data_IF_542868172481
#
_entry.id   IF_542868172481
#
_cell.length_a   1.000
_cell.length_b   1.000
_cell.length_c   1.000
_cell.angle_alpha   90.00
_cell.angle_beta   90.00
_cell.angle_gamma   90.00
#
_symmetry.space_group_name_H-M   'P 1'
#
loop_
_entity.id
_entity.type
_entity.pdbx_description
1 polymer ?
#
# COMPACT_ATOMS: atom_id res chain seq x y z
N UNK A 1 -3.27 0.57 -31.02
CA UNK A 1 -2.51 0.30 -30.00
C UNK A 1 -2.37 1.40 -29.15
N UNK A 2 -2.70 3.05 -29.65
CA UNK A 2 -2.30 4.29 -29.01
C UNK A 2 -3.52 4.78 -27.71
N UNK A 3 -4.83 3.96 -27.78
CA UNK A 3 -5.71 4.37 -27.41
C UNK A 3 -5.90 3.71 -26.15
N UNK A 4 -5.53 2.49 -25.98
CA UNK A 4 -5.73 1.63 -24.58
C UNK A 4 -4.60 1.78 -23.44
N UNK A 5 -3.53 2.59 -24.10
CA UNK A 5 -2.13 3.19 -23.35
C UNK A 5 -2.98 4.19 -22.45
N UNK A 6 -3.52 5.50 -23.23
CA UNK A 6 -4.20 6.50 -23.03
C UNK A 6 -5.42 6.63 -21.26
N UNK A 7 -6.25 5.12 -21.98
CA UNK A 7 -7.33 4.88 -21.11
C UNK A 7 -7.03 4.82 -19.91
N UNK A 8 -5.63 3.61 -20.06
CA UNK A 8 -4.76 3.18 -18.35
C UNK A 8 -4.73 4.20 -17.64
N UNK A 9 -3.69 5.46 -18.35
CA UNK A 9 -3.33 6.01 -17.34
C UNK A 9 -4.25 7.05 -16.72
N UNK A 10 -5.23 7.56 -17.26
CA UNK A 10 -6.29 8.39 -16.80
C UNK A 10 -7.34 7.20 -15.75
N UNK A 11 -7.40 6.12 -16.22
CA UNK A 11 -7.95 5.30 -14.84
C UNK A 11 -7.42 5.03 -13.42
N UNK A 12 -6.68 5.32 -13.05
CA UNK A 12 -5.94 5.38 -11.73
C UNK A 12 -6.43 6.57 -11.31
N UNK A 13 -6.82 7.68 -11.91
CA UNK A 13 -7.01 9.02 -11.28
C UNK A 13 -8.81 8.88 -10.46
N UNK A 14 -9.48 8.20 -11.65
CA UNK A 14 -11.05 8.16 -11.07
C UNK A 14 -11.85 7.12 -10.74
N UNK A 15 -10.82 5.84 -10.86
CA UNK A 15 -11.78 4.52 -11.13
C UNK A 15 -11.40 4.09 -9.60
N UNK A 16 -12.24 3.83 -8.67
CA UNK A 16 -12.06 3.54 -7.32
C UNK A 16 -11.37 1.82 -7.02
N UNK A 17 -11.62 1.32 -7.96
CA UNK A 17 -11.25 -0.16 -8.29
C UNK A 17 -9.78 -0.33 -9.28
N UNK A 18 -9.19 0.79 -9.14
CA UNK A 18 -8.07 0.37 -9.70
C UNK A 18 -6.79 0.37 -8.28
N UNK A 19 -5.77 -0.80 -8.25
CA UNK A 19 -5.34 -0.19 -7.02
C UNK A 19 -4.92 0.65 -7.16
N UNK A 20 -4.13 1.50 -8.36
CA UNK A 20 -3.37 2.67 -7.97
C UNK A 20 -3.96 3.99 -7.97
N UNK A 21 -5.44 3.65 -7.58
CA UNK A 21 -6.08 5.16 -7.06
C UNK A 21 -6.05 5.14 -5.84
N UNK A 22 -5.84 6.30 -5.65
CA UNK A 22 -5.67 6.98 -3.91
C UNK A 22 -6.49 7.87 -3.79
N UNK A 23 -7.59 7.35 -2.62
CA UNK A 23 -8.53 8.56 -2.60
C UNK A 23 -8.04 10.04 -2.16
N UNK A 24 -8.46 11.33 -2.02
CA UNK A 24 -8.07 12.63 -1.60
C UNK A 24 -8.14 12.31 -0.21
N UNK A 25 -9.08 11.63 0.31
CA UNK A 25 -8.64 11.41 1.75
C UNK A 25 -8.61 10.59 2.52
N UNK A 26 -7.45 10.01 1.92
CA UNK A 26 -6.59 8.90 2.57
C UNK A 26 -5.44 9.50 3.44
N UNK A 27 -5.59 9.25 4.60
CA UNK A 27 -4.51 9.72 5.73
C UNK A 27 -3.33 8.63 6.13
N UNK A 28 -2.08 8.50 5.73
CA UNK A 28 -0.96 8.38 5.87
C UNK A 28 -0.62 7.69 7.55
N UNK A 29 -1.12 8.91 8.73
CA UNK A 29 -1.23 8.63 9.82
C UNK A 29 -2.67 7.85 10.31
N UNK A 30 -3.06 7.60 9.58
CA UNK A 30 -4.36 6.44 10.54
C UNK A 30 -3.69 5.31 10.64
N UNK A 31 -3.89 4.62 11.41
CA UNK A 31 -4.23 3.32 11.99
C UNK A 31 -4.81 2.42 11.90
N UNK A 32 -4.85 1.32 11.01
CA UNK A 32 -5.55 0.65 10.39
C UNK A 32 -6.54 -0.43 10.94
N UNK A 33 -5.36 -1.41 12.31
CA UNK A 33 -5.22 -2.11 12.56
C UNK A 33 -5.24 -1.73 14.62
N UNK A 34 -5.89 -2.25 14.96
CA UNK A 34 -5.45 -2.56 16.38
C UNK A 34 -5.78 -3.78 17.32
N UNK A 35 -5.33 -4.57 17.97
CA UNK A 35 -3.99 -4.22 18.99
C UNK A 35 -2.72 -4.20 17.59
N UNK A 36 -1.63 -3.36 18.08
CA UNK A 36 -0.82 -2.87 17.28
C UNK A 36 0.14 -4.62 17.14
N UNK A 37 0.77 -3.74 15.57
CA UNK A 37 1.57 -5.40 15.83
C UNK A 37 2.52 -5.16 17.00
N UNK A 38 2.64 -6.85 17.54
CA UNK A 38 3.74 -7.12 19.04
C UNK A 38 4.59 -8.22 18.39
N UNK A 39 5.43 -8.64 19.47
CA UNK A 39 5.88 -9.68 19.64
C UNK A 39 5.22 -11.33 19.67
N UNK A 40 3.74 -11.20 20.05
CA UNK A 40 3.18 -12.60 20.19
C UNK A 40 1.46 -12.29 19.46
N UNK A 41 1.61 -11.03 18.42
CA UNK A 41 0.19 -11.16 18.11
C UNK A 41 0.05 -11.25 16.29
N UNK A 42 1.48 -11.74 16.00
CA UNK A 42 1.65 -11.57 14.23
C UNK A 42 0.57 -12.00 13.39
N UNK A 43 -0.16 -12.98 13.56
CA UNK A 43 -0.97 -13.61 13.31
C UNK A 43 -2.72 -13.20 13.11
N UNK A 44 -2.74 -12.55 14.03
CA UNK A 44 -3.85 -11.99 14.22
C UNK A 44 -3.84 -10.62 12.96
N UNK A 45 -2.45 -10.18 13.29
CA UNK A 45 -2.47 -8.61 13.02
C UNK A 45 -1.78 -8.88 11.50
N UNK A 46 -1.52 -9.67 10.95
CA UNK A 46 -1.47 -10.31 9.44
C UNK A 46 -2.66 -9.92 9.20
N UNK A 47 -3.01 -11.30 9.53
CA UNK A 47 -4.78 -11.25 9.06
C UNK A 47 -5.90 -9.87 8.91
N UNK A 48 -5.84 -9.18 10.17
CA UNK A 48 -6.67 -7.97 10.01
C UNK A 48 -5.74 -7.22 8.86
N UNK A 49 -4.54 -6.98 9.04
CA UNK A 49 -4.00 -5.98 8.38
C UNK A 49 -4.27 -6.11 6.94
N UNK A 50 -4.09 -7.29 5.84
CA UNK A 50 -4.55 -8.14 5.24
C UNK A 50 -6.26 -7.39 4.65
N UNK A 51 -7.12 -7.53 5.63
CA UNK A 51 -8.41 -7.08 5.35
C UNK A 51 -8.58 -6.03 4.98
N UNK A 52 -8.26 -5.29 6.47
CA UNK A 52 -7.89 -3.61 6.01
C UNK A 52 -7.47 -2.96 4.95
N UNK A 53 -6.18 -3.88 4.52
CA UNK A 53 -5.73 -3.47 2.71
C UNK A 53 -6.83 -3.65 1.46
N UNK A 54 -7.48 -5.28 1.83
CA UNK A 54 -8.19 -5.34 0.33
C UNK A 54 -9.16 -4.89 0.50
N UNK A 55 -9.86 -3.64 1.40
CA UNK A 55 -11.36 -3.17 1.65
C UNK A 55 -10.76 -1.27 0.91
N UNK A 56 -9.38 -1.36 0.71
CA UNK A 56 -8.67 -0.26 0.06
C UNK A 56 -8.04 -0.55 -1.15
N UNK A 57 -8.41 -1.86 -1.70
CA UNK A 57 -7.97 -2.11 -3.06
C UNK A 57 -6.10 -1.90 -2.87
N UNK A 58 -5.67 -2.26 -1.89
CA UNK A 58 -4.47 -2.13 -1.40
C UNK A 58 -3.41 -3.29 -0.84
N UNK A 59 -3.78 -4.48 -1.19
CA UNK A 59 -3.35 -5.77 -0.36
C UNK A 59 -2.43 -6.17 -1.56
N UNK A 60 -2.69 -5.93 -2.85
CA UNK A 60 -1.61 -6.24 -3.67
C UNK A 60 -0.13 -5.60 -3.51
N UNK A 61 0.43 -4.48 -2.80
CA UNK A 61 1.37 -3.67 -2.28
C UNK A 61 1.94 -5.00 -1.32
N UNK A 62 1.53 -5.35 -0.58
CA UNK A 62 2.19 -6.29 0.76
C UNK A 62 1.99 -7.80 0.16
N UNK A 63 1.38 -8.20 -0.78
CA UNK A 63 1.83 -9.34 -1.39
C UNK A 63 2.87 -9.34 -2.79
N UNK A 64 3.32 -7.89 -2.81
CA UNK A 64 3.94 -8.26 -4.26
C UNK A 64 3.22 -8.85 -4.94
N UNK A 65 2.03 -8.95 -5.80
CA UNK A 65 1.75 -9.23 -6.52
C UNK A 65 1.27 -8.01 -7.65
N UNK A 66 1.44 -6.84 -7.19
CA UNK A 66 1.51 -5.40 -7.61
C UNK A 66 2.79 -5.22 -8.08
N UNK A 67 3.71 -5.49 -9.01
CA UNK A 67 5.29 -5.05 -9.36
C UNK A 67 5.77 -3.75 -9.37
N UNK A 68 6.76 -3.00 -9.06
CA UNK A 68 7.10 -1.88 -9.48
C UNK A 68 7.49 -1.08 -11.07
N UNK A 69 6.63 -0.47 -11.23
CA UNK A 69 6.88 -0.29 -13.07
C UNK A 69 8.08 0.25 -13.20
N UNK A 70 8.26 0.44 -14.75
CA UNK A 70 9.77 0.66 -15.24
C UNK A 70 9.53 2.34 -15.18
N UNK A 71 11.09 2.72 -15.04
CA UNK A 71 11.38 3.88 -15.41
C UNK A 71 10.61 5.44 -16.15
N UNK A 72 10.26 4.51 -17.08
CA UNK A 72 10.14 5.04 -18.08
C UNK A 72 8.43 5.06 -17.89
N UNK A 73 7.75 4.59 -17.35
CA UNK A 73 6.22 3.89 -17.29
C UNK A 73 5.63 5.70 -16.43
N UNK A 74 4.63 6.02 -17.23
CA UNK A 74 3.74 7.14 -16.54
C UNK A 74 3.07 6.46 -15.04
N UNK A 75 2.66 5.29 -15.04
CA UNK A 75 2.19 4.92 -13.47
C UNK A 75 3.45 4.79 -12.38
N UNK A 76 4.44 4.93 -13.08
CA UNK A 76 5.48 4.78 -11.21
C UNK A 76 5.33 5.72 -10.40
N UNK A 77 4.57 6.93 -10.31
CA UNK A 77 4.54 8.00 -9.73
C UNK A 77 3.17 7.54 -8.91
N UNK A 78 2.05 6.91 -9.36
CA UNK A 78 0.99 6.73 -9.12
C UNK A 78 0.74 5.12 -7.89
N UNK A 79 2.03 4.38 -8.47
CA UNK A 79 2.57 3.18 -7.61
C UNK A 79 3.24 3.68 -6.65
N UNK A 80 4.14 4.65 -6.60
CA UNK A 80 5.14 5.02 -5.72
C UNK A 80 4.35 5.71 -4.60
N UNK A 81 3.08 6.42 -4.61
CA UNK A 81 2.59 7.56 -4.06
C UNK A 81 1.90 6.19 -3.02
N UNK A 82 0.97 5.11 -3.83
CA UNK A 82 -0.06 4.45 -3.68
C UNK A 82 0.92 3.12 -1.99
N UNK A 83 2.19 3.06 -2.74
CA UNK A 83 3.28 2.19 -1.88
C UNK A 83 3.31 3.27 -0.49
N UNK A 84 3.61 3.83 -0.76
CA UNK A 84 4.30 4.66 0.67
C UNK A 84 3.27 4.84 1.23
N UNK A 85 2.28 5.38 0.85
CA UNK A 85 0.69 5.25 1.93
C UNK A 85 0.26 3.71 2.69
N UNK A 86 0.61 2.70 1.87
CA UNK A 86 0.69 1.24 2.51
C UNK A 86 1.67 1.19 3.68
N UNK A 87 2.97 1.63 3.35
CA UNK A 87 3.99 1.56 4.41
C UNK A 87 3.69 2.66 5.09
N UNK A 88 3.35 3.73 5.36
CA UNK A 88 2.68 4.29 6.21
C UNK A 88 1.38 4.11 7.16
N UNK A 89 0.62 3.09 6.58
CA UNK A 89 -0.49 2.53 7.57
C UNK A 89 0.67 1.14 8.15
N UNK A 90 1.08 0.54 7.09
CA UNK A 90 2.13 -0.68 8.17
C UNK A 90 2.92 -0.32 9.39
N UNK A 91 3.06 1.12 9.02
CA UNK A 91 4.73 1.14 10.62
C UNK A 91 3.38 1.83 11.65
N UNK A 92 2.29 2.67 11.07
CA UNK A 92 1.23 3.35 12.40
C UNK A 92 0.61 2.16 12.78
N UNK A 93 0.42 0.77 12.22
CA UNK A 93 -0.07 0.02 12.99
C UNK A 93 0.97 -1.13 13.81
N UNK A 94 2.42 -0.48 14.19
CA UNK A 94 2.85 -1.55 14.47
C UNK A 94 3.40 -0.89 15.70
N UNK A 95 3.88 -1.31 16.72
CA UNK A 95 4.50 -0.83 18.46
C UNK A 95 5.55 -0.34 17.90
N UNK A 96 6.53 0.85 18.60
CA UNK A 96 7.71 1.69 18.02
C UNK A 96 8.40 1.09 17.99
N UNK A 97 8.86 -0.23 18.32
CA UNK A 97 9.95 -1.36 18.54
C UNK A 97 10.50 -1.85 16.94
N UNK A 98 9.46 -2.39 16.61
CA UNK A 98 8.97 -2.98 15.59
C UNK A 98 8.95 -1.95 14.07
N UNK A 99 8.23 -1.01 14.15
CA UNK A 99 8.31 0.23 13.51
C UNK A 99 9.68 0.36 13.13
N UNK A 100 10.67 0.72 14.27
CA UNK A 100 11.96 1.24 13.50
C UNK A 100 13.15 -0.27 13.18
N UNK A 101 12.84 -1.32 13.28
CA UNK A 101 13.54 -2.37 12.79
C UNK A 101 13.26 -2.27 11.11
N UNK A 102 11.91 -1.85 10.98
CA UNK A 102 11.66 -1.53 9.26
C UNK A 102 11.76 -0.28 8.22
N UNK A 103 11.92 0.90 9.48
CA UNK A 103 12.37 2.15 8.79
C UNK A 103 13.08 2.13 7.59
N UNK A 104 14.37 1.25 7.33
CA UNK A 104 14.99 1.26 6.29
C UNK A 104 14.57 0.70 5.07
N UNK A 105 13.25 -0.12 5.23
CA UNK A 105 12.87 -1.00 4.13
C UNK A 105 11.78 0.46 3.23
N UNK A 106 12.04 -0.02 1.52
CA UNK A 106 11.63 0.83 0.53
C UNK A 106 10.48 0.53 -0.18
N UNK A 107 9.95 -1.15 0.02
CA UNK A 107 8.74 -1.49 -0.48
C UNK A 107 8.19 -2.03 0.61
N UNK A 108 6.60 -1.95 0.34
CA UNK A 108 5.38 -2.51 1.27
C UNK A 108 5.50 -3.96 1.37
N UNK A 109 6.05 -4.51 0.59
CA UNK A 109 6.19 -6.20 0.25
C UNK A 109 7.30 -6.71 1.07
N UNK A 110 8.06 -5.78 1.47
CA UNK A 110 8.98 -5.86 2.20
C UNK A 110 9.34 -6.17 3.76
N UNK A 111 8.68 -4.84 4.15
CA UNK A 111 8.14 -4.86 5.26
C UNK A 111 7.34 -6.25 5.96
#
# INVERSE_FOLDING_TARGET
MADSAKTATSDHLVNLANPLFLHPGENPALVLVTPLLSDNNFQQWKHDMLVALETKNKDQFVLGTLPCPASSDPLLKAWRRCNKMVMSWLARSMTPSIRQSVMWIDSASEI
#
